data_IF_096470658979
#
_entry.id   IF_096470658979
#
_cell.length_a   1.000
_cell.length_b   1.000
_cell.length_c   1.000
_cell.angle_alpha   90.00
_cell.angle_beta   90.00
_cell.angle_gamma   90.00
#
_symmetry.space_group_name_H-M   'P 1'
#
loop_
_entity.id
_entity.type
_entity.pdbx_description
1 polymer ?
#
# COMPACT_ATOMS: atom_id res chain seq x y z
N UNK A 1 10.07 5.20 -24.90
CA UNK A 1 10.38 3.80 -23.47
C UNK A 1 10.04 2.56 -23.85
N UNK A 2 10.75 1.62 -24.10
CA UNK A 2 10.10 0.08 -23.68
C UNK A 2 9.32 -0.05 -22.85
N UNK A 3 7.92 -0.60 -23.89
CA UNK A 3 7.06 -1.06 -22.74
C UNK A 3 7.14 -2.29 -22.00
N UNK A 4 6.87 -2.20 -20.74
CA UNK A 4 7.40 -3.74 -19.74
C UNK A 4 7.13 -4.70 -20.44
N UNK A 5 8.58 -6.59 -19.94
CA UNK A 5 7.73 -7.21 -20.83
C UNK A 5 6.50 -7.85 -19.71
N UNK A 6 5.99 -9.20 -19.95
CA UNK A 6 5.12 -10.09 -19.70
C UNK A 6 5.57 -10.01 -18.03
N UNK A 7 6.84 -10.31 -18.16
CA UNK A 7 7.38 -11.12 -16.98
C UNK A 7 7.46 -10.07 -16.04
N UNK A 8 7.55 -8.77 -15.98
CA UNK A 8 8.51 -7.73 -15.69
C UNK A 8 6.63 -6.97 -14.75
N UNK A 9 5.74 -6.99 -15.73
CA UNK A 9 4.27 -6.96 -15.06
C UNK A 9 3.53 -7.89 -14.37
N UNK A 10 3.77 -9.41 -14.55
CA UNK A 10 3.49 -10.09 -13.37
C UNK A 10 4.22 -9.56 -11.90
N UNK A 11 5.83 -9.60 -12.27
CA UNK A 11 6.50 -9.26 -10.75
C UNK A 11 5.87 -7.92 -10.31
N UNK A 12 5.70 -6.98 -11.11
CA UNK A 12 4.94 -5.55 -10.61
C UNK A 12 3.86 -5.68 -10.36
N UNK A 13 2.86 -6.43 -9.91
CA UNK A 13 1.71 -7.04 -10.00
C UNK A 13 1.26 -8.17 -8.60
N UNK A 14 2.44 -8.58 -8.66
CA UNK A 14 3.03 -9.59 -7.44
C UNK A 14 3.24 -8.53 -6.35
N UNK A 15 4.38 -7.37 -6.69
CA UNK A 15 4.60 -6.53 -5.08
C UNK A 15 3.28 -5.96 -4.68
N UNK A 16 2.54 -5.08 -5.43
CA UNK A 16 1.26 -4.49 -5.35
C UNK A 16 0.49 -5.31 -4.43
N UNK A 17 0.15 -6.73 -4.82
CA UNK A 17 -0.68 -7.37 -4.01
C UNK A 17 0.13 -7.86 -2.55
N UNK A 18 1.11 -7.90 -2.56
CA UNK A 18 2.17 -8.29 -1.46
C UNK A 18 1.87 -7.15 -0.07
N UNK A 19 1.87 -5.85 -1.01
CA UNK A 19 1.85 -4.61 -0.40
C UNK A 19 0.66 -4.48 0.28
N UNK A 20 -0.89 -4.90 -0.72
CA UNK A 20 -1.92 -4.94 0.06
C UNK A 20 -2.13 -5.85 0.72
N UNK A 21 -1.88 -7.10 0.65
CA UNK A 21 -2.20 -8.19 2.22
C UNK A 21 -1.32 -7.41 3.11
N UNK A 22 -0.15 -6.62 3.32
CA UNK A 22 0.53 -6.63 4.54
C UNK A 22 -0.74 -5.33 4.94
N UNK A 23 -1.08 -4.19 4.08
CA UNK A 23 -2.13 -2.62 5.06
C UNK A 23 -3.18 -3.71 5.34
N UNK A 24 -3.96 -4.57 4.32
CA UNK A 24 -5.08 -5.40 5.40
C UNK A 24 -5.24 -5.90 6.83
N UNK A 25 -3.97 -6.74 6.79
CA UNK A 25 -3.30 -7.03 8.06
C UNK A 25 -3.04 -6.33 8.75
N UNK A 26 -2.29 -4.91 9.12
CA UNK A 26 -2.48 -3.97 9.70
C UNK A 26 -3.40 -3.13 10.20
N UNK A 27 -4.21 -3.18 9.14
CA UNK A 27 -5.93 -3.13 9.33
C UNK A 27 -6.31 -3.77 10.18
N UNK A 28 -6.92 -4.79 9.85
CA UNK A 28 -7.46 -5.68 11.12
C UNK A 28 -6.33 -5.98 12.42
N UNK A 29 -5.40 -5.57 12.79
CA UNK A 29 -4.76 -5.63 13.76
C UNK A 29 -5.31 -4.38 14.57
N UNK A 30 -5.23 -3.10 13.91
CA UNK A 30 -5.88 -1.32 14.30
C UNK A 30 -7.39 -1.75 14.42
N UNK A 31 -7.85 -2.57 13.97
CA UNK A 31 -9.38 -2.75 14.30
C UNK A 31 -9.62 -3.27 15.76
N UNK A 32 -9.20 -4.83 15.95
CA UNK A 32 -8.78 -5.45 17.20
C UNK A 32 -8.35 -4.77 18.19
N UNK A 33 -7.32 -3.69 18.11
CA UNK A 33 -6.94 -3.06 18.63
C UNK A 33 -8.05 -2.40 19.22
N UNK A 34 -8.41 -0.93 18.62
CA UNK A 34 -9.27 -0.31 18.64
C UNK A 34 -10.37 -0.23 19.23
N UNK A 35 -11.23 -1.73 19.45
CA UNK A 35 -12.30 -2.41 19.82
C UNK A 35 -12.08 -3.13 20.91
N UNK A 36 -10.66 -3.30 21.09
CA UNK A 36 -10.50 -4.25 22.97
C UNK A 36 -10.01 -2.81 23.74
N UNK A 37 -9.63 -1.63 23.17
CA UNK A 37 -8.97 -0.73 23.63
C UNK A 37 -9.68 0.29 24.20
N UNK A 38 -11.24 0.14 23.29
CA UNK A 38 -12.17 0.51 24.20
C UNK A 38 -13.40 0.03 24.71
N UNK A 39 -13.39 -1.23 25.11
CA UNK A 39 -14.15 -1.94 25.76
C UNK A 39 -14.51 -1.31 27.11
N UNK A 40 -15.91 -1.10 27.64
CA UNK A 40 -15.66 -0.53 28.93
C UNK A 40 -15.67 1.37 29.05
N UNK A 41 -15.03 1.77 28.70
CA UNK A 41 -15.05 2.81 27.86
C UNK A 41 -15.46 4.10 27.43
N UNK A 42 -16.25 3.27 26.18
CA UNK A 42 -17.54 3.60 25.05
C UNK A 42 -18.30 2.84 25.46
N UNK A 43 -19.57 3.35 24.81
CA UNK A 43 -20.93 2.46 24.60
C UNK A 43 -20.74 1.62 23.45
N UNK A 44 -21.16 1.13 22.97
CA UNK A 44 -21.47 -0.20 22.04
C UNK A 44 -21.81 0.43 20.72
N UNK A 45 -22.66 1.36 20.74
CA UNK A 45 -23.09 2.48 19.65
C UNK A 45 -21.63 2.98 19.26
N UNK A 46 -21.15 3.94 19.89
CA UNK A 46 -19.50 4.71 19.71
C UNK A 46 -18.76 3.75 19.35
N UNK A 47 -18.31 2.67 19.95
CA UNK A 47 -17.43 2.02 19.66
C UNK A 47 -17.92 1.21 18.02
N UNK A 48 -19.09 1.09 17.38
CA UNK A 48 -19.80 0.90 16.06
C UNK A 48 -19.06 2.01 15.17
N UNK A 49 -19.84 3.11 15.52
CA UNK A 49 -19.73 3.93 14.89
C UNK A 49 -18.06 3.80 14.36
N UNK A 50 -17.36 4.35 15.22
CA UNK A 50 -15.63 4.20 14.94
C UNK A 50 -14.95 3.32 14.46
N UNK A 51 -15.47 1.81 14.02
CA UNK A 51 -15.30 0.76 13.31
C UNK A 51 -15.83 0.91 11.92
N UNK A 52 -17.56 1.57 11.77
CA UNK A 52 -18.06 2.41 10.78
C UNK A 52 -16.56 3.18 9.96
N UNK A 53 -16.33 4.59 11.06
CA UNK A 53 -15.54 5.66 10.55
C UNK A 53 -14.09 5.02 9.51
N UNK A 54 -13.36 4.02 10.80
CA UNK A 54 -11.93 3.56 10.13
C UNK A 54 -12.66 2.95 9.13
N UNK A 55 -13.19 1.81 8.52
CA UNK A 55 -13.17 0.73 7.68
C UNK A 55 -13.89 1.56 6.46
N UNK A 56 -14.04 2.82 6.41
CA UNK A 56 -14.78 4.00 5.49
C UNK A 56 -13.61 4.44 5.05
N UNK A 57 -12.54 5.11 5.83
CA UNK A 57 -11.33 5.20 5.84
C UNK A 57 -10.17 4.77 4.95
N UNK A 58 -9.95 3.22 5.50
CA UNK A 58 -9.59 2.15 4.89
C UNK A 58 -9.99 1.69 3.44
N UNK A 59 -11.85 1.65 3.33
CA UNK A 59 -12.00 1.82 2.11
C UNK A 59 -11.78 2.67 0.49
N UNK A 60 -11.86 4.03 1.32
CA UNK A 60 -10.94 5.14 0.18
C UNK A 60 -9.44 5.19 -0.13
N UNK A 61 -8.92 4.82 1.03
CA UNK A 61 -7.34 4.69 0.74
C UNK A 61 -6.86 3.51 -0.25
N UNK A 62 -7.77 2.00 -0.10
CA UNK A 62 -7.59 1.04 -1.17
C UNK A 62 -8.47 1.31 -2.65
N UNK A 63 -9.03 2.22 -2.86
CA UNK A 63 -9.94 3.23 -3.91
C UNK A 63 -8.36 3.49 -4.68
N UNK A 64 -8.05 4.36 -3.54
CA UNK A 64 -6.92 5.45 -4.35
C UNK A 64 -5.62 4.95 -4.80
N UNK A 65 -5.40 3.86 -4.16
CA UNK A 65 -4.20 3.47 -4.08
C UNK A 65 -4.06 2.02 -4.65
N UNK A 66 -4.99 1.45 -4.87
CA UNK A 66 -4.87 -0.11 -5.83
C UNK A 66 -5.79 -0.05 -6.53
N UNK A 67 -7.30 0.04 -6.03
CA UNK A 67 -7.96 0.22 -7.52
C UNK A 67 -8.08 1.36 -8.71
N UNK A 68 -7.83 2.27 -8.43
CA UNK A 68 -8.19 3.65 -9.58
C UNK A 68 -6.95 4.16 -10.31
N UNK A 69 -6.06 3.17 -9.38
CA UNK A 69 -4.67 3.51 -10.08
C UNK A 69 -4.43 2.91 -11.61
N UNK A 70 -4.10 4.19 -12.76
CA UNK A 70 -3.86 4.01 -13.88
C UNK A 70 -3.47 2.81 -13.99
N UNK A 71 -4.07 1.77 -15.35
CA UNK A 71 -3.17 0.36 -15.52
C UNK A 71 -1.64 0.58 -16.39
N UNK A 72 -1.37 2.55 -16.07
CA UNK A 72 -0.16 3.17 -16.61
C UNK A 72 0.77 2.19 -15.64
N UNK A 73 2.30 3.14 -16.08
CA UNK A 73 3.61 2.86 -15.34
C UNK A 73 3.49 2.56 -13.42
N UNK A 74 3.42 1.48 -12.96
CA UNK A 74 3.20 0.96 -11.55
C UNK A 74 4.77 1.29 -10.87
N UNK A 75 5.52 1.74 -11.63
CA UNK A 75 6.81 2.06 -10.25
C UNK A 75 6.47 3.27 -9.46
N UNK A 76 5.76 4.22 -9.87
CA UNK A 76 6.02 5.41 -8.70
C UNK A 76 5.58 4.82 -7.56
N UNK A 77 4.20 3.74 -7.57
CA UNK A 77 3.57 3.31 -6.68
C UNK A 77 3.99 1.95 -5.75
N UNK A 78 5.01 1.54 -6.61
CA UNK A 78 5.85 0.38 -6.28
C UNK A 78 6.73 1.27 -4.94
N UNK A 79 7.23 2.50 -5.74
CA UNK A 79 8.63 3.01 -4.62
C UNK A 79 7.71 4.07 -3.85
N UNK A 80 6.46 4.12 -3.90
CA UNK A 80 5.52 4.70 -2.46
C UNK A 80 5.84 3.71 -1.44
N UNK A 81 4.96 2.54 -1.97
CA UNK A 81 4.88 1.17 -0.77
C UNK A 81 5.79 0.94 -0.25
N UNK A 82 6.80 1.21 -0.91
CA UNK A 82 8.21 0.78 -0.13
C UNK A 82 8.88 1.54 0.68
N UNK A 83 8.71 3.13 0.14
CA UNK A 83 8.91 4.04 1.12
C UNK A 83 8.23 4.03 2.58
N UNK A 84 6.98 3.53 2.30
CA UNK A 84 6.00 2.87 3.90
C UNK A 84 6.71 1.80 4.16
N UNK A 85 7.72 1.10 3.78
CA UNK A 85 8.05 0.21 4.85
C UNK A 85 7.18 -1.26 4.29
N UNK A 86 6.38 -1.29 3.25
CA UNK A 86 5.56 -2.03 2.83
C UNK A 86 5.80 -3.50 1.88
N UNK A 87 6.98 -2.83 1.67
CA UNK A 87 7.48 -3.52 0.39
C UNK A 87 9.33 -3.65 1.24
N UNK A 88 9.51 -4.85 1.28
CA UNK A 88 11.49 -5.05 1.40
C UNK A 88 12.37 -4.90 0.16
N UNK A 89 13.72 -4.62 0.54
CA UNK A 89 14.31 -4.84 -0.59
C UNK A 89 14.60 -6.38 -1.02
N UNK A 90 14.49 -7.17 -0.63
CA UNK A 90 14.34 -8.38 -0.91
C UNK A 90 13.21 -8.66 -1.98
N UNK A 91 12.04 -7.96 -2.08
CA UNK A 91 10.93 -7.99 -2.58
C UNK A 91 11.32 -7.63 -3.96
N UNK A 92 12.03 -6.07 -3.51
CA UNK A 92 12.19 -5.50 -4.58
C UNK A 92 13.46 -5.84 -5.50
N UNK A 93 14.07 -6.70 -4.99
CA UNK A 93 15.65 -6.92 -6.03
C UNK A 93 14.98 -8.03 -6.65
N UNK A 94 13.59 -8.45 -7.25
CA UNK A 94 12.58 -8.60 -8.40
C UNK A 94 12.39 -8.65 -9.46
N UNK A 95 12.94 -6.87 -9.56
CA UNK A 95 12.31 -6.03 -9.76
C UNK A 95 13.75 -5.87 -11.36
N UNK A 96 13.27 -5.63 -12.62
CA UNK A 96 14.57 -5.40 -13.74
C UNK A 96 15.30 -4.20 -12.95
N UNK A 97 16.42 -4.10 -13.59
CA UNK A 97 17.16 -2.78 -13.74
C UNK A 97 16.77 -1.59 -14.44
N UNK A 98 15.49 -1.93 -15.28
CA UNK A 98 15.13 -0.53 -15.91
C UNK A 98 14.29 -0.25 -14.56
N UNK A 99 13.30 -1.31 -14.20
CA UNK A 99 12.22 -1.00 -12.53
C UNK A 99 12.79 -0.29 -11.99
N UNK A 100 13.90 -0.90 -11.73
CA UNK A 100 14.95 -0.25 -10.49
C UNK A 100 15.36 0.95 -10.70
N UNK A 101 15.96 1.64 -11.22
CA UNK A 101 16.05 2.68 -12.15
C UNK A 101 14.65 3.84 -11.91
N UNK A 102 13.42 3.35 -12.21
CA UNK A 102 12.44 3.86 -12.29
C UNK A 102 11.98 4.71 -10.78
N UNK A 103 11.92 3.09 -10.05
CA UNK A 103 11.53 3.12 -8.48
C UNK A 103 12.31 4.55 -7.89
N UNK A 104 14.26 4.28 -8.31
CA UNK A 104 15.02 5.17 -7.83
C UNK A 104 14.62 6.49 -7.70
N UNK A 105 14.37 6.68 -9.25
CA UNK A 105 13.77 8.27 -9.69
C UNK A 105 12.68 8.81 -9.22
N UNK A 106 11.86 8.07 -8.74
CA UNK A 106 11.02 8.43 -7.82
C UNK A 106 11.31 8.38 -6.59
N UNK A 107 11.92 7.66 -6.07
CA UNK A 107 12.13 7.62 -4.42
C UNK A 107 13.04 9.05 -4.27
N UNK A 108 13.96 9.95 -5.06
CA UNK A 108 15.23 10.37 -5.12
C UNK A 108 13.73 11.82 -5.46
N UNK A 109 12.57 12.11 -5.85
CA UNK A 109 12.14 12.63 -6.24
C UNK A 109 11.11 12.98 -4.72
N UNK A 110 10.17 12.29 -4.44
CA UNK A 110 9.98 11.83 -3.06
C UNK A 110 10.85 12.49 -2.10
N UNK A 111 11.95 12.60 -2.09
CA UNK A 111 12.96 13.63 -1.22
C UNK A 111 12.99 14.42 -1.13
N UNK A 112 12.79 14.89 -2.34
CA UNK A 112 12.42 16.52 -2.68
C UNK A 112 11.79 17.52 -2.54
N UNK A 113 10.36 16.78 -1.87
CA UNK A 113 9.58 17.49 -1.89
C UNK A 113 8.88 17.32 0.20
N UNK A 114 10.44 17.01 1.08
CA UNK A 114 10.22 16.77 2.09
C UNK A 114 11.43 17.71 2.50
#
# INVERSE_FOLDING_TARGET
MQKPSKTEKRVVRGLMHVALERECGAFLDRLVEYIEGRRGELSDRDVYNGVLKMNNLFQKHLLADYVNVPNVDKYPRIAYLYSLGLLTDKEISSVSDAGHARIKEYLDELKEEL
#
